data_IF_578595468217
#
_entry.id   IF_578595468217
#
_cell.length_a   1.000
_cell.length_b   1.000
_cell.length_c   1.000
_cell.angle_alpha   90.00
_cell.angle_beta   90.00
_cell.angle_gamma   90.00
#
_symmetry.space_group_name_H-M   'P 1'
#
loop_
_entity.id
_entity.type
_entity.pdbx_description
1 polymer ?
#
# COMPACT_ATOMS: atom_id res chain seq x y z
N UNK A 1 23.56 11.37 -8.13
CA UNK A 1 24.03 12.39 -9.27
C UNK A 1 23.03 13.16 -9.31
N UNK A 2 22.90 14.42 -9.27
CA UNK A 2 21.68 15.14 -9.12
C UNK A 2 21.53 15.88 -10.69
N UNK A 3 20.98 15.34 -11.57
CA UNK A 3 20.86 16.31 -12.95
C UNK A 3 20.81 17.71 -12.72
N UNK A 4 22.15 17.99 -12.91
CA UNK A 4 22.44 19.35 -13.28
C UNK A 4 21.81 19.41 -14.71
N UNK A 5 20.57 19.54 -14.80
CA UNK A 5 20.04 20.15 -16.28
C UNK A 5 19.70 21.34 -16.51
N UNK A 6 21.24 22.00 -17.34
CA UNK A 6 20.58 23.19 -17.57
C UNK A 6 19.26 23.51 -18.07
N UNK A 7 18.25 23.74 -17.34
CA UNK A 7 17.25 24.04 -17.85
C UNK A 7 16.59 25.64 -18.47
N UNK A 8 17.71 26.28 -18.64
CA UNK A 8 17.74 27.54 -19.58
C UNK A 8 17.94 26.60 -20.76
N UNK A 9 17.62 26.97 -22.22
CA UNK A 9 17.51 26.89 -23.25
C UNK A 9 17.07 28.83 -24.39
N UNK A 10 17.66 28.83 -25.57
CA UNK A 10 17.52 29.83 -26.36
C UNK A 10 16.03 30.14 -25.99
N UNK A 11 15.29 29.29 -26.29
CA UNK A 11 13.62 30.23 -26.34
C UNK A 11 13.43 30.10 -24.79
N UNK A 12 13.68 30.07 -23.75
CA UNK A 12 13.49 31.00 -22.39
C UNK A 12 14.39 31.89 -21.99
N UNK A 13 15.66 32.21 -22.45
CA UNK A 13 16.54 32.73 -22.31
C UNK A 13 16.17 34.43 -22.19
N UNK A 14 14.91 34.83 -22.14
CA UNK A 14 14.60 36.16 -22.15
C UNK A 14 13.93 36.30 -20.88
N UNK A 15 13.68 35.50 -20.18
CA UNK A 15 13.10 35.14 -19.21
C UNK A 15 13.37 35.20 -17.78
N UNK A 16 14.85 34.97 -17.64
CA UNK A 16 15.47 35.34 -16.14
C UNK A 16 14.55 33.98 -15.16
N UNK A 17 14.70 33.13 -15.37
CA UNK A 17 13.64 32.32 -15.04
C UNK A 17 14.18 31.32 -13.65
N UNK A 18 13.28 31.69 -12.50
CA UNK A 18 13.84 31.25 -11.04
C UNK A 18 13.74 29.87 -11.13
N UNK A 19 14.75 29.14 -10.60
CA UNK A 19 14.44 27.35 -10.36
C UNK A 19 14.18 26.96 -9.12
N UNK A 20 14.14 27.73 -7.83
CA UNK A 20 13.19 27.80 -6.71
C UNK A 20 11.93 27.52 -7.08
N UNK A 21 11.17 28.08 -8.06
CA UNK A 21 10.02 28.34 -8.17
C UNK A 21 9.47 27.19 -9.12
N UNK A 22 9.12 25.68 -8.65
CA UNK A 22 8.53 24.88 -9.24
C UNK A 22 7.00 25.25 -9.54
N UNK A 23 6.50 25.15 -10.88
CA UNK A 23 5.65 25.38 -11.21
C UNK A 23 4.83 24.23 -12.67
N UNK A 24 4.81 23.27 -12.72
CA UNK A 24 4.72 22.37 -14.20
C UNK A 24 3.52 22.77 -15.07
N UNK A 25 3.76 22.81 -16.28
CA UNK A 25 3.03 22.97 -16.84
C UNK A 25 3.27 21.96 -18.19
N UNK A 26 1.89 21.70 -19.11
CA UNK A 26 1.80 20.93 -19.85
C UNK A 26 2.03 21.60 -21.45
N UNK A 27 3.29 21.70 -22.06
CA UNK A 27 2.62 22.00 -23.47
C UNK A 27 1.75 21.80 -24.87
N UNK A 28 1.57 22.12 -25.23
CA UNK A 28 0.77 21.35 -26.50
C UNK A 28 1.24 20.60 -27.19
N UNK A 29 2.35 20.69 -27.07
CA UNK A 29 3.52 19.47 -27.81
C UNK A 29 3.77 17.93 -26.88
N UNK A 30 2.84 18.18 -25.72
CA UNK A 30 2.61 16.86 -24.66
C UNK A 30 4.14 16.93 -23.81
N UNK A 31 5.04 17.79 -24.18
CA UNK A 31 6.22 17.53 -23.11
C UNK A 31 5.92 18.70 -21.60
N UNK A 32 6.28 18.27 -20.90
CA UNK A 32 6.18 19.02 -19.57
C UNK A 32 7.29 19.99 -19.23
N UNK A 33 7.12 20.79 -19.05
CA UNK A 33 7.87 22.38 -18.41
C UNK A 33 7.91 22.31 -16.76
N UNK A 34 9.45 22.67 -16.68
CA UNK A 34 9.17 22.94 -14.88
C UNK A 34 8.30 24.36 -14.83
N UNK A 35 8.17 25.77 -15.39
CA UNK A 35 7.49 26.48 -15.48
C UNK A 35 6.82 26.96 -16.52
N UNK A 36 6.13 28.00 -16.58
CA UNK A 36 5.49 28.95 -17.47
C UNK A 36 6.38 29.89 -17.98
N UNK A 37 7.78 29.89 -17.47
CA UNK A 37 8.63 30.72 -17.66
C UNK A 37 9.97 29.98 -18.34
N UNK A 38 9.93 28.84 -17.98
CA UNK A 38 11.10 27.88 -18.48
C UNK A 38 10.17 27.38 -20.25
N UNK A 39 9.10 27.39 -20.29
CA UNK A 39 8.50 27.31 -21.45
C UNK A 39 8.11 28.50 -22.37
N UNK A 40 8.89 29.45 -22.00
CA UNK A 40 8.92 30.46 -22.54
C UNK A 40 7.67 31.27 -23.12
N UNK A 41 6.74 31.05 -22.19
CA UNK A 41 5.42 31.75 -22.20
C UNK A 41 5.13 33.04 -22.16
N UNK A 42 4.62 34.35 -22.54
CA UNK A 42 4.67 35.69 -22.70
C UNK A 42 3.08 36.20 -22.18
N UNK A 43 2.75 35.32 -21.58
CA UNK A 43 0.67 35.51 -21.56
C UNK A 43 0.00 34.27 -21.22
N UNK A 44 -0.53 35.15 -19.91
CA UNK A 44 -1.64 34.03 -19.44
C UNK A 44 -3.15 34.81 -20.47
N UNK A 45 -3.58 33.92 -20.92
CA UNK A 45 -5.11 33.74 -21.85
C UNK A 45 -6.12 33.67 -21.39
N UNK A 46 -6.24 32.66 -20.24
CA UNK A 46 -7.98 32.15 -19.90
C UNK A 46 -7.69 30.78 -18.37
N UNK A 47 -8.51 30.64 -17.70
CA UNK A 47 -8.66 29.63 -16.80
C UNK A 47 -9.43 29.12 -17.50
N UNK A 48 -9.44 27.69 -18.01
CA UNK A 48 -10.66 26.88 -18.88
C UNK A 48 -11.21 26.56 -17.67
N UNK A 49 -12.54 26.48 -17.82
CA UNK A 49 -13.73 26.92 -17.58
C UNK A 49 -14.33 24.89 -16.93
N UNK A 50 -13.51 24.36 -17.83
CA UNK A 50 -13.85 22.83 -18.03
C UNK A 50 -13.07 22.25 -16.95
N UNK A 51 -11.62 22.69 -16.77
CA UNK A 51 -10.64 21.70 -15.82
C UNK A 51 -10.32 22.60 -14.45
N UNK A 52 -10.87 23.89 -14.65
CA UNK A 52 -10.59 25.34 -13.57
C UNK A 52 -8.83 25.53 -13.59
N UNK A 53 -8.25 25.06 -14.58
CA UNK A 53 -7.02 25.01 -14.75
C UNK A 53 -6.10 26.64 -16.01
N UNK A 54 -5.22 27.14 -15.06
CA UNK A 54 -4.91 27.96 -16.28
C UNK A 54 -3.90 27.81 -17.69
N UNK A 55 -4.35 28.84 -18.13
CA UNK A 55 -3.66 28.33 -19.85
C UNK A 55 -2.43 29.52 -20.18
N UNK A 56 -1.53 28.96 -20.68
CA UNK A 56 -0.58 30.18 -20.81
C UNK A 56 -0.49 29.68 -22.40
N UNK A 57 0.23 31.08 -22.88
CA UNK A 57 -0.05 31.20 -24.36
C UNK A 57 1.56 32.23 -24.77
N UNK A 58 1.86 31.99 -26.04
CA UNK A 58 3.08 32.61 -26.66
C UNK A 58 4.16 32.39 -25.66
N UNK A 59 4.05 30.75 -25.71
CA UNK A 59 5.16 29.47 -25.07
C UNK A 59 6.27 29.65 -26.36
N UNK A 60 7.24 29.77 -26.35
CA UNK A 60 8.51 29.85 -27.73
C UNK A 60 9.13 28.67 -27.49
N UNK A 61 9.29 28.35 -25.99
CA UNK A 61 9.72 26.56 -26.32
C UNK A 61 8.79 25.61 -26.62
N UNK A 62 8.04 25.39 -26.71
CA UNK A 62 7.03 24.73 -26.99
C UNK A 62 6.43 24.34 -27.97
N UNK A 63 6.60 23.24 -28.68
CA UNK A 63 6.39 23.49 -30.40
C UNK A 63 5.67 23.40 -30.77
N UNK A 64 4.75 24.42 -31.38
CA UNK A 64 4.50 24.63 -32.04
C UNK A 64 4.80 24.39 -33.65
N UNK A 65 3.52 23.97 -34.43
CA UNK A 65 3.40 23.40 -35.65
C UNK A 65 3.73 24.80 -36.61
N UNK A 66 5.22 25.06 -36.70
CA UNK A 66 5.08 27.03 -37.08
C UNK A 66 4.57 27.18 -38.36
N UNK A 67 4.35 26.58 -39.19
CA UNK A 67 4.31 26.03 -40.42
C UNK A 67 2.82 26.39 -40.78
N UNK A 68 1.77 27.03 -39.35
CA UNK A 68 0.43 27.42 -39.68
C UNK A 68 0.47 28.70 -38.36
N UNK A 69 1.62 29.18 -37.94
CA UNK A 69 1.92 30.65 -37.20
C UNK A 69 0.56 30.52 -35.68
N UNK A 70 0.33 29.26 -35.48
CA UNK A 70 -0.23 28.75 -34.03
C UNK A 70 1.27 28.71 -33.11
N UNK A 71 1.03 29.61 -32.00
CA UNK A 71 2.06 29.70 -30.96
C UNK A 71 1.07 29.11 -30.11
N UNK A 72 2.65 28.60 -29.43
CA UNK A 72 3.03 27.28 -28.56
C UNK A 72 1.95 28.09 -27.21
N UNK A 73 1.40 26.80 -26.80
CA UNK A 73 0.27 27.33 -25.27
C UNK A 73 0.60 25.87 -24.50
N UNK A 74 0.82 26.41 -23.43
CA UNK A 74 0.65 24.98 -22.00
C UNK A 74 -0.29 25.63 -20.84
N UNK A 75 -0.62 24.20 -20.60
CA UNK A 75 -1.82 24.11 -19.64
C UNK A 75 -1.09 24.03 -17.96
N UNK A 76 -1.70 24.82 -17.33
CA UNK A 76 -1.12 24.41 -15.77
C UNK A 76 -1.38 23.00 -15.29
N UNK A 77 -0.49 22.60 -14.48
CA UNK A 77 -0.48 20.90 -14.15
C UNK A 77 0.53 19.82 -14.89
N UNK A 78 0.89 18.53 -14.55
CA UNK A 78 1.40 18.02 -15.37
C UNK A 78 0.75 17.10 -16.46
N UNK A 79 1.21 16.58 -17.42
CA UNK A 79 0.47 16.16 -18.58
C UNK A 79 0.31 14.70 -18.35
N UNK A 80 -1.06 14.40 -19.07
CA UNK A 80 -1.53 13.19 -19.26
C UNK A 80 -0.05 11.80 -19.38
N UNK A 81 -0.64 10.93 -18.87
CA UNK A 81 0.86 10.04 -19.03
C UNK A 81 -0.30 8.83 -19.40
N UNK A 82 0.01 8.26 -20.60
CA UNK A 82 -1.05 7.17 -21.29
C UNK A 82 -0.38 5.87 -20.70
N UNK A 83 -0.84 5.29 -19.34
CA UNK A 83 -0.25 4.53 -18.96
C UNK A 83 -0.69 2.81 -19.20
N UNK A 84 -0.79 2.34 -20.44
CA UNK A 84 -1.63 0.99 -20.63
C UNK A 84 -1.79 -0.05 -19.65
N UNK A 85 -0.32 -0.27 -18.64
CA UNK A 85 0.11 -1.41 -17.98
C UNK A 85 -0.55 -1.01 -16.30
N UNK A 86 -1.09 0.28 -16.34
CA UNK A 86 -1.53 0.98 -15.31
C UNK A 86 -2.70 -0.28 -14.78
N UNK A 87 -3.98 -0.80 -15.43
CA UNK A 87 -4.79 -1.39 -15.01
C UNK A 87 -3.78 -2.86 -14.50
N UNK A 88 -2.84 -3.64 -14.95
CA UNK A 88 -2.21 -5.05 -15.26
C UNK A 88 -1.84 -4.52 -13.80
N UNK A 89 -0.74 -3.11 -12.94
CA UNK A 89 -0.31 -3.06 -12.25
C UNK A 89 -1.15 -3.52 -11.02
N UNK A 90 -2.29 -2.41 -11.17
CA UNK A 90 -3.41 -2.05 -9.93
C UNK A 90 -3.94 -3.60 -9.93
N UNK A 91 -4.10 -4.83 -10.84
CA UNK A 91 -4.95 -6.22 -10.41
C UNK A 91 -3.78 -7.06 -9.99
N UNK A 92 -2.61 -6.63 -10.70
CA UNK A 92 -1.38 -7.94 -9.72
C UNK A 92 -1.01 -6.82 -8.37
N UNK A 93 -1.69 -5.95 -7.78
CA UNK A 93 -1.18 -5.71 -6.67
C UNK A 93 -2.31 -5.97 -5.65
N UNK A 94 -3.53 -5.97 -6.42
CA UNK A 94 -4.68 -6.61 -5.77
C UNK A 94 -4.73 -7.88 -5.24
N UNK A 95 -4.14 -8.95 -6.06
CA UNK A 95 -4.18 -9.90 -6.33
C UNK A 95 -2.84 -10.45 -5.13
N UNK A 96 -2.23 -9.90 -5.14
CA UNK A 96 -0.87 -9.99 -3.87
C UNK A 96 -1.78 -9.30 -2.54
N UNK A 97 -2.65 -8.33 -2.41
CA UNK A 97 -3.29 -8.20 -1.37
C UNK A 97 -4.17 -9.11 -1.03
N UNK A 98 -5.21 -9.72 -1.96
CA UNK A 98 -5.73 -10.33 -1.15
C UNK A 98 -5.41 -11.48 -0.74
N UNK A 99 -4.28 -12.14 -1.31
CA UNK A 99 -3.21 -13.49 -0.86
C UNK A 99 -3.05 -13.26 0.52
N UNK A 100 -2.71 -11.92 1.02
CA UNK A 100 -2.00 -11.41 1.86
C UNK A 100 -3.11 -11.63 2.99
N UNK A 101 -4.79 -11.28 2.86
CA UNK A 101 -5.95 -10.95 3.87
C UNK A 101 -6.06 -12.94 4.01
N UNK A 102 -6.36 -13.89 2.89
CA UNK A 102 -6.53 -15.29 3.27
C UNK A 102 -5.43 -15.81 3.70
N UNK A 103 -4.17 -15.77 3.52
CA UNK A 103 -3.39 -16.15 4.52
C UNK A 103 -3.11 -15.96 5.72
N UNK A 104 -3.87 -14.52 6.06
CA UNK A 104 -3.59 -14.82 7.77
C UNK A 104 -4.98 -15.60 8.45
N UNK A 105 -6.05 -15.94 8.15
CA UNK A 105 -7.06 -16.90 8.45
C UNK A 105 -5.89 -17.96 9.46
N UNK A 106 -5.39 -18.65 7.90
CA UNK A 106 -4.71 -19.83 7.96
C UNK A 106 -3.86 -19.95 8.95
N UNK A 107 -2.99 -18.95 8.80
CA UNK A 107 -2.07 -18.78 10.15
C UNK A 107 -2.42 -18.61 11.61
N UNK A 108 -3.28 -18.05 11.80
CA UNK A 108 -4.11 -17.79 13.05
C UNK A 108 -4.72 -18.93 13.19
N UNK A 109 -5.05 -20.08 12.72
CA UNK A 109 -5.69 -20.90 13.11
C UNK A 109 -4.53 -22.56 13.16
N UNK A 110 -3.47 -22.16 12.24
CA UNK A 110 -2.14 -22.70 12.82
C UNK A 110 -1.57 -22.31 14.00
N UNK A 111 -1.47 -21.36 14.50
CA UNK A 111 -0.96 -20.79 15.39
C UNK A 111 -1.70 -21.51 17.07
N UNK A 112 -3.53 -21.39 16.72
CA UNK A 112 -3.90 -21.69 17.81
C UNK A 112 -4.10 -23.33 17.84
N UNK A 113 -3.58 -24.02 16.44
CA UNK A 113 -3.76 -25.40 16.85
C UNK A 113 -2.67 -25.92 17.53
N UNK A 114 -1.71 -25.39 17.72
CA UNK A 114 0.19 -25.65 17.52
C UNK A 114 -0.06 -25.33 19.35
N UNK A 115 -0.56 -24.26 19.91
CA UNK A 115 -0.44 -23.95 21.50
C UNK A 115 -2.03 -24.73 22.30
N UNK A 116 -1.23 -25.71 23.43
CA UNK A 116 -2.63 -25.29 24.38
C UNK A 116 -3.36 -24.42 24.84
N UNK A 117 -4.90 -24.83 24.87
CA UNK A 117 -6.26 -23.71 25.55
C UNK A 117 -5.38 -22.96 25.87
N UNK A 118 -4.42 -23.08 27.25
CA UNK A 118 -4.19 -21.88 28.20
C UNK A 118 -3.25 -21.42 28.03
N UNK A 119 -2.21 -21.35 27.13
CA UNK A 119 -1.79 -20.89 26.27
C UNK A 119 -2.03 -19.94 24.85
N UNK A 120 -2.90 -20.22 24.61
CA UNK A 120 -3.65 -19.22 23.04
C UNK A 120 -3.28 -17.82 22.81
N UNK A 121 -3.35 -17.10 24.07
CA UNK A 121 -3.43 -15.94 24.10
C UNK A 121 -1.95 -15.18 23.81
N UNK A 122 -0.93 -16.01 24.95
CA UNK A 122 0.00 -15.83 24.91
C UNK A 122 1.00 -16.16 23.39
N UNK A 123 0.76 -17.09 22.58
CA UNK A 123 1.05 -17.54 21.46
C UNK A 123 0.85 -16.66 20.55
N UNK A 124 -0.22 -16.21 20.49
CA UNK A 124 -0.52 -15.02 19.44
C UNK A 124 -0.14 -13.72 19.77
N UNK A 125 0.30 -13.67 21.34
CA UNK A 125 1.00 -12.07 21.74
C UNK A 125 2.53 -12.04 20.68
N UNK A 126 3.18 -13.47 20.69
CA UNK A 126 4.28 -13.50 20.17
C UNK A 126 4.57 -12.97 19.12
N UNK A 127 3.24 -14.24 17.96
CA UNK A 127 3.24 -14.15 16.47
C UNK A 127 3.16 -12.48 16.34
N UNK A 128 2.29 -11.84 17.00
CA UNK A 128 1.75 -10.25 16.86
C UNK A 128 3.02 -9.71 16.30
N UNK A 129 4.24 -9.47 17.79
CA UNK A 129 4.72 -9.06 18.61
C UNK A 129 5.57 -9.54 16.95
N UNK A 130 6.35 -10.30 16.83
CA UNK A 130 7.20 -10.77 15.35
C UNK A 130 6.57 -9.93 14.36
N UNK A 131 5.58 -9.86 13.92
CA UNK A 131 4.93 -9.53 12.49
C UNK A 131 5.05 -7.94 12.44
N UNK A 132 5.07 -7.55 13.97
CA UNK A 132 5.27 -5.92 13.74
C UNK A 132 7.00 -5.86 13.82
N UNK A 133 7.80 -6.02 14.83
CA UNK A 133 9.29 -6.01 14.49
C UNK A 133 9.44 -6.16 13.30
N UNK A 134 9.77 -7.15 12.49
CA UNK A 134 9.84 -7.51 11.13
C UNK A 134 9.32 -7.10 10.29
N UNK A 135 7.99 -6.59 10.31
CA UNK A 135 7.30 -6.32 9.23
C UNK A 135 6.98 -4.83 9.70
N UNK A 136 6.19 -4.63 10.14
CA UNK A 136 5.45 -3.48 10.60
C UNK A 136 6.46 -1.91 10.38
N UNK A 137 7.50 -2.49 11.19
CA UNK A 137 8.12 -1.12 11.82
C UNK A 137 9.67 -0.92 10.11
N UNK A 138 10.01 -2.10 9.80
CA UNK A 138 10.53 -2.07 8.84
C UNK A 138 9.81 -1.31 7.39
N UNK A 139 9.15 -2.21 6.99
CA UNK A 139 7.92 -1.85 5.96
C UNK A 139 7.84 -0.87 5.51
N UNK A 140 7.45 0.20 6.61
CA UNK A 140 7.25 1.93 5.68
C UNK A 140 8.63 2.54 5.67
N UNK A 141 9.47 2.22 6.04
CA UNK A 141 11.15 2.58 5.95
C UNK A 141 11.61 2.15 4.69
N UNK A 142 11.15 0.94 4.29
CA UNK A 142 11.63 0.53 3.27
C UNK A 142 10.92 1.27 2.09
N UNK A 143 9.60 1.09 2.09
CA UNK A 143 8.67 1.76 1.14
C UNK A 143 9.08 3.02 0.84
N UNK A 144 9.20 4.08 2.13
CA UNK A 144 9.87 5.49 1.44
C UNK A 144 11.25 5.26 1.15
N UNK A 145 12.18 4.41 1.44
CA UNK A 145 13.47 4.13 0.64
C UNK A 145 13.33 4.19 -0.91
N UNK A 146 12.28 3.36 -1.47
CA UNK A 146 11.56 3.12 -2.83
C UNK A 146 10.89 4.54 -2.91
N UNK A 147 10.49 5.05 -2.49
CA UNK A 147 9.83 6.24 -3.57
C UNK A 147 10.97 7.46 -3.12
N UNK A 148 12.29 7.57 -2.49
CA UNK A 148 13.35 8.27 -2.92
C UNK A 148 14.36 7.82 -4.08
N UNK A 149 14.05 6.75 -3.77
CA UNK A 149 15.14 6.15 -5.07
C UNK A 149 14.34 6.41 -6.37
N UNK A 150 12.78 6.37 -6.70
CA UNK A 150 12.04 6.72 -7.77
C UNK A 150 11.97 8.29 -7.89
N UNK A 151 12.69 8.70 -7.07
CA UNK A 151 12.83 10.44 -7.53
C UNK A 151 13.53 11.21 -8.68
N UNK A 152 12.70 11.39 -9.68
CA UNK A 152 13.98 12.45 -11.17
C UNK A 152 14.07 13.73 -10.42
N UNK A 153 12.90 14.72 -9.51
CA UNK A 153 13.61 15.76 -9.49
C UNK A 153 13.61 16.12 -7.64
N UNK A 154 13.89 16.46 -7.02
CA UNK A 154 14.39 16.79 -6.22
C UNK A 154 13.52 18.29 -5.58
N UNK A 155 12.99 18.67 -4.23
CA UNK A 155 13.19 20.47 -4.11
C UNK A 155 14.24 20.86 -3.34
N UNK A 156 14.71 21.68 -3.73
CA UNK A 156 15.82 22.23 -3.26
C UNK A 156 15.14 23.72 -2.36
N UNK A 157 15.63 23.63 -1.05
CA UNK A 157 15.14 24.84 -0.21
C UNK A 157 16.23 25.30 0.07
N UNK A 158 16.83 26.23 -0.09
CA UNK A 158 17.81 26.88 0.16
C UNK A 158 19.39 26.47 0.90
N UNK A 159 19.47 25.02 -0.25
CA UNK A 159 20.48 24.14 -0.26
C UNK A 159 20.16 22.61 1.19
N UNK A 160 18.96 22.77 1.32
CA UNK A 160 18.23 21.51 1.83
C UNK A 160 17.22 21.24 1.04
N UNK A 161 17.75 19.72 0.89
CA UNK A 161 16.67 18.66 -0.08
C UNK A 161 15.29 18.49 0.66
N UNK A 162 14.22 18.96 -0.02
CA UNK A 162 13.04 18.69 1.10
C UNK A 162 12.26 17.28 0.12
N UNK A 163 10.88 17.63 -0.56
CA UNK A 163 10.21 16.63 -1.03
C UNK A 163 10.29 16.51 -2.37
N UNK A 164 10.02 15.07 -3.45
CA UNK A 164 10.21 15.22 -4.79
C UNK A 164 8.87 15.57 -5.28
N UNK A 165 9.37 16.08 -6.58
CA UNK A 165 8.57 16.87 -7.38
C UNK A 165 7.83 15.54 -8.30
N UNK A 166 8.58 15.36 -8.68
CA UNK A 166 9.07 13.91 -9.87
C UNK A 166 9.36 12.56 -9.61
N UNK A 167 8.10 12.16 -9.59
CA UNK A 167 9.14 10.42 -9.53
C UNK A 167 8.68 9.19 -10.77
N UNK A 168 9.84 8.79 -10.97
CA UNK A 168 9.64 7.72 -12.14
C UNK A 168 8.74 6.69 -11.67
N UNK A 169 7.46 6.60 -12.17
CA UNK A 169 6.34 5.55 -11.87
C UNK A 169 6.94 4.27 -12.60
N UNK A 170 7.43 4.29 -13.47
CA UNK A 170 7.91 2.56 -13.97
C UNK A 170 8.82 2.06 -13.01
N UNK A 171 9.69 2.57 -12.61
CA UNK A 171 10.88 1.82 -11.61
C UNK A 171 10.06 2.00 -10.11
N UNK A 172 9.12 3.16 -9.43
CA UNK A 172 8.53 3.03 -8.30
C UNK A 172 7.70 1.75 -8.79
N UNK A 173 6.94 1.41 -9.40
CA UNK A 173 6.06 -0.07 -10.08
C UNK A 173 7.17 -1.05 -9.86
N UNK A 174 8.14 -0.82 -10.69
CA UNK A 174 8.72 -2.38 -10.86
C UNK A 174 9.17 -2.97 -9.41
N UNK A 175 9.93 -1.90 -8.69
CA UNK A 175 10.52 -2.22 -7.10
C UNK A 175 9.14 -2.65 -6.49
N UNK A 176 8.02 -1.68 -6.11
CA UNK A 176 6.75 -2.75 -5.14
C UNK A 176 6.33 -3.50 -5.48
N UNK A 177 6.33 -4.45 -7.20
CA UNK A 177 5.85 -5.67 -7.69
C UNK A 177 6.54 -6.93 -6.92
N UNK A 178 8.21 -5.98 -7.62
CA UNK A 178 9.11 -7.18 -7.65
C UNK A 178 9.47 -7.49 -5.83
N UNK A 179 9.52 -6.66 -5.07
CA UNK A 179 9.72 -6.85 -3.46
C UNK A 179 8.42 -7.56 -2.96
N UNK A 180 6.78 -7.28 -3.48
CA UNK A 180 5.60 -7.99 -3.33
C UNK A 180 6.04 -9.42 -3.41
N UNK A 181 6.15 -9.93 -4.91
CA UNK A 181 6.48 -11.27 -5.51
C UNK A 181 7.27 -11.91 -4.52
N UNK A 182 8.26 -11.31 -4.24
CA UNK A 182 9.71 -11.79 -3.27
C UNK A 182 9.06 -12.14 -2.02
N UNK A 183 8.58 -11.50 -1.47
CA UNK A 183 7.97 -11.71 0.07
C UNK A 183 6.88 -12.37 -0.13
N UNK A 184 5.89 -12.71 -1.23
CA UNK A 184 5.08 -13.80 -1.16
C UNK A 184 5.75 -15.01 -1.01
N UNK A 185 6.18 -15.27 -2.70
CA UNK A 185 6.95 -17.01 -2.39
C UNK A 185 7.98 -16.92 -1.29
N UNK A 186 8.88 -16.18 -0.72
CA UNK A 186 9.31 -16.89 0.66
C UNK A 186 8.55 -17.04 1.97
N UNK A 187 7.13 -16.18 1.85
CA UNK A 187 6.21 -16.04 3.19
C UNK A 187 5.40 -17.67 2.71
N UNK A 188 5.44 -17.94 1.15
CA UNK A 188 4.34 -19.11 0.70
C UNK A 188 5.30 -20.32 0.90
N UNK A 189 6.73 -20.47 0.67
CA UNK A 189 8.03 -21.03 0.98
C UNK A 189 7.68 -21.31 2.60
N UNK A 190 7.89 -20.65 3.44
CA UNK A 190 7.74 -20.70 5.00
C UNK A 190 6.67 -21.50 5.74
N UNK A 191 4.88 -20.83 5.20
CA UNK A 191 4.48 -21.66 4.99
C UNK A 191 3.87 -23.41 4.75
N UNK A 192 4.96 -23.48 3.24
CA UNK A 192 4.77 -24.79 3.41
C UNK A 192 5.97 -26.11 4.24
N UNK A 193 6.91 -25.00 4.36
CA UNK A 193 7.72 -25.97 5.48
C UNK A 193 6.92 -25.82 6.68
N UNK A 194 6.39 -25.44 7.14
CA UNK A 194 5.91 -24.78 8.46
C UNK A 194 4.32 -26.50 8.38
N UNK A 195 4.00 -26.34 7.20
CA UNK A 195 2.54 -27.33 7.34
C UNK A 195 3.65 -28.97 6.95
N UNK A 196 4.59 -29.00 6.49
CA UNK A 196 5.20 -30.30 6.52
C UNK A 196 5.74 -30.58 7.47
N UNK A 197 5.92 -30.15 8.85
CA UNK A 197 6.94 -30.14 9.69
C UNK A 197 5.77 -30.23 10.96
N UNK A 198 4.28 -29.88 10.64
CA UNK A 198 3.45 -29.61 11.73
C UNK A 198 2.88 -31.05 11.87
N UNK A 199 3.57 -31.59 12.85
CA UNK A 199 2.69 -32.61 13.97
C UNK A 199 1.66 -32.30 14.59
N UNK A 200 0.84 -32.97 14.32
CA UNK A 200 -0.92 -33.14 15.07
C UNK A 200 -1.17 -33.82 16.12
N UNK A 201 -1.29 -32.70 17.25
CA UNK A 201 -1.36 -33.28 19.04
C UNK A 201 -2.44 -34.32 18.61
N UNK A 202 -1.84 -35.70 19.41
CA UNK A 202 -2.52 -37.27 19.42
C UNK A 202 -3.91 -36.49 19.68
N UNK A 203 -4.33 -37.53 19.39
CA UNK A 203 -6.07 -37.14 19.54
C UNK A 203 -6.33 -37.50 20.90
N UNK A 204 -6.84 -36.74 22.06
CA UNK A 204 -7.31 -36.83 23.07
C UNK A 204 -8.16 -37.75 23.08
N UNK A 205 -8.61 -38.77 24.08
CA UNK A 205 -10.10 -40.02 23.85
C UNK A 205 -11.34 -39.22 24.73
N UNK A 206 -11.11 -37.84 24.19
CA UNK A 206 -12.21 -37.48 24.75
C UNK A 206 -13.46 -36.83 23.74
N UNK A 207 -13.04 -37.01 22.38
CA UNK A 207 -14.41 -36.83 21.51
C UNK A 207 -15.16 -37.74 21.30
N UNK A 208 -15.10 -39.09 21.58
CA UNK A 208 -15.94 -40.24 21.37
C UNK A 208 -16.68 -40.46 22.49
N UNK A 209 -17.21 -39.77 23.42
CA UNK A 209 -18.02 -40.15 24.44
C UNK A 209 -19.20 -39.17 24.28
N UNK A 210 -19.35 -38.51 23.30
CA UNK A 210 -20.74 -37.78 22.61
C UNK A 210 -21.46 -38.45 21.36
N UNK A 211 -20.83 -39.68 21.59
CA UNK A 211 -21.98 -40.13 20.33
C UNK A 211 -22.44 -41.56 20.54
N UNK A 212 -23.34 -41.74 22.12
CA UNK A 212 -23.92 -42.87 21.82
C UNK A 212 -25.16 -42.40 23.03
N UNK A 213 -26.60 -41.73 22.65
CA UNK A 213 -27.71 -42.03 22.51
C UNK A 213 -28.74 -41.20 22.00
N UNK A 214 -28.81 -42.14 21.14
CA UNK A 214 -30.23 -42.10 20.46
C UNK A 214 -30.63 -43.72 20.39
N UNK A 215 -31.77 -44.06 21.18
CA UNK A 215 -32.12 -45.59 21.40
C UNK A 215 -33.15 -46.02 22.50
N UNK A 216 -34.58 -45.60 22.43
CA UNK A 216 -35.77 -46.25 22.90
C UNK A 216 -36.19 -46.20 23.79
N UNK A 217 -37.66 -45.82 24.15
CA UNK A 217 -38.66 -45.50 25.12
C UNK A 217 -38.49 -46.65 26.17
N UNK A 218 -38.71 -46.49 27.56
CA UNK A 218 -39.79 -47.02 28.56
C UNK A 218 -40.17 -45.87 29.61
N UNK A 219 -41.40 -46.18 29.92
CA UNK A 219 -42.20 -44.90 30.93
C UNK A 219 -42.19 -45.40 32.27
N UNK A 220 -41.88 -45.23 33.04
CA UNK A 220 -41.71 -45.98 34.51
C UNK A 220 -41.28 -45.28 35.76
N UNK A 221 -41.91 -44.55 36.33
CA UNK A 221 -41.54 -44.43 38.01
C UNK A 221 -41.17 -43.14 38.75
N UNK A 222 -41.56 -42.44 39.65
CA UNK A 222 -41.12 -41.35 40.43
C UNK A 222 -40.73 -42.45 41.78
N UNK A 223 -39.50 -42.14 42.11
CA UNK A 223 -40.36 -41.48 43.80
C UNK A 223 -39.82 -39.55 44.18
N UNK A 224 -40.47 -39.23 44.89
CA UNK A 224 -39.86 -38.06 45.17
C UNK A 224 -39.05 -37.94 46.78
N UNK A 225 -38.08 -37.16 46.78
CA UNK A 225 -37.49 -37.36 47.89
C UNK A 225 -36.58 -35.86 47.78
N UNK A 226 -37.53 -34.68 48.54
CA UNK A 226 -36.89 -33.58 49.89
C UNK A 226 -35.64 -32.83 49.33
N UNK A 227 -36.32 -31.25 48.68
CA UNK A 227 -35.37 -30.36 48.92
C UNK A 227 -35.68 -29.66 50.43
N UNK A 228 -34.56 -29.35 51.19
CA UNK A 228 -34.76 -28.29 51.91
C UNK A 228 -33.99 -27.42 51.70
N UNK A 229 -35.20 -26.07 51.82
CA UNK A 229 -34.82 -24.52 51.88
C UNK A 229 -33.65 -24.61 52.80
N UNK A 230 -32.59 -23.71 52.19
CA UNK A 230 -31.40 -22.73 53.05
C UNK A 230 -30.70 -22.10 52.21
N UNK A 231 -31.28 -20.71 51.80
CA UNK A 231 -29.64 -20.20 51.57
C UNK A 231 -28.39 -19.54 52.09
N UNK A 232 -27.56 -20.34 51.05
CA UNK A 232 -26.55 -19.19 51.58
C UNK A 232 -25.40 -19.75 50.07
N UNK A 233 -24.72 -19.32 49.20
CA UNK A 233 -23.90 -19.55 48.16
C UNK A 233 -22.90 -18.45 48.94
N UNK A 234 -22.44 -19.58 49.14
CA UNK A 234 -20.49 -18.74 49.62
C UNK A 234 -19.82 -19.70 48.73
N UNK A 235 -19.11 -18.30 48.08
CA UNK A 235 -18.57 -18.71 46.88
C UNK A 235 -17.10 -18.89 47.42
N UNK A 236 -16.67 -20.46 47.20
CA UNK A 236 -15.06 -20.78 47.81
C UNK A 236 -14.11 -20.77 47.02
N UNK A 237 -13.70 -19.99 46.18
CA UNK A 237 -12.55 -19.91 45.12
C UNK A 237 -12.27 -18.32 45.04
N UNK A 238 -11.99 -17.61 45.91
CA UNK A 238 -11.24 -16.34 46.06
C UNK A 238 -10.48 -16.54 47.04
N UNK A 239 -9.00 -17.61 46.52
CA UNK A 239 -7.87 -16.29 47.37
C UNK A 239 -6.63 -17.18 46.20
#
# INVERSE_FOLDING_TARGET
SSLDENLTAACNSACSCIRELYNPVCGSDGVMYYSPCHAGCTSVNHTELSMGKQVYSGCSCVGGNVSRGDEGFAVAGKCSSTCHHMPAFLSLLFIIICFTFLSSIPALTATLRCVPDSQRSFGLGIQWIVVRTLGSIPGPIAFGSVIDLSCLLWQDRCGELGSCYIYRNSAMSQYTLIAGIIFKLLGTTFFLVASVLYQPPPESPLSSCESMNHGTEHMGNLPIKDLPEDGVIVNLHAR
#
